data_IF_250637711759
#
_entry.id   IF_250637711759
#
_cell.length_a   1.000
_cell.length_b   1.000
_cell.length_c   1.000
_cell.angle_alpha   90.00
_cell.angle_beta   90.00
_cell.angle_gamma   90.00
#
_symmetry.space_group_name_H-M   'P 1'
#
loop_
_entity.id
_entity.type
_entity.pdbx_description
1 polymer ?
#
# COMPACT_ATOMS: atom_id res chain seq x y z
N UNK A 1 32.12 16.67 -48.76
CA UNK A 1 31.40 17.64 -47.85
C UNK A 1 30.18 17.26 -47.30
N UNK A 2 29.94 17.30 -46.02
CA UNK A 2 29.39 16.43 -44.90
C UNK A 2 27.99 16.58 -45.53
N UNK A 3 27.08 14.75 -45.57
CA UNK A 3 25.76 14.89 -45.34
C UNK A 3 25.33 14.85 -44.14
N UNK A 4 24.49 16.64 -44.50
CA UNK A 4 23.76 16.66 -43.07
C UNK A 4 22.55 15.86 -42.95
N UNK A 5 22.63 15.62 -41.84
CA UNK A 5 21.32 14.77 -40.83
C UNK A 5 20.26 15.45 -40.99
N UNK A 6 19.04 15.58 -40.90
CA UNK A 6 17.79 14.87 -40.45
C UNK A 6 17.74 15.82 -39.48
N UNK A 7 16.41 16.87 -39.76
CA UNK A 7 16.14 17.47 -38.35
C UNK A 7 14.85 16.99 -38.08
N UNK A 8 15.23 15.67 -36.71
CA UNK A 8 14.67 14.92 -35.50
C UNK A 8 13.57 16.02 -34.82
N UNK A 9 12.72 15.53 -34.97
CA UNK A 9 11.56 16.35 -34.35
C UNK A 9 11.42 16.22 -32.87
N UNK A 10 12.25 16.25 -31.67
CA UNK A 10 12.24 15.82 -30.75
C UNK A 10 11.80 17.13 -29.51
N UNK A 11 10.62 17.50 -30.08
CA UNK A 11 9.69 18.98 -28.41
C UNK A 11 8.52 18.40 -28.12
N UNK A 12 7.28 17.43 -29.10
CA UNK A 12 6.01 17.89 -28.73
C UNK A 12 5.66 16.52 -28.10
N UNK A 13 6.53 15.49 -28.33
CA UNK A 13 6.05 14.09 -27.46
C UNK A 13 5.98 14.33 -25.78
N UNK A 14 6.94 14.92 -25.41
CA UNK A 14 7.56 15.45 -24.04
C UNK A 14 6.43 15.65 -23.19
N UNK A 15 5.30 16.52 -23.89
CA UNK A 15 3.99 17.15 -23.05
C UNK A 15 2.90 16.43 -23.26
N UNK A 16 2.91 15.58 -24.28
CA UNK A 16 1.45 14.83 -24.20
C UNK A 16 1.18 13.85 -23.23
N UNK A 17 2.25 13.37 -22.63
CA UNK A 17 2.66 12.35 -21.46
C UNK A 17 2.31 12.56 -20.38
N UNK A 18 1.95 14.23 -20.11
CA UNK A 18 2.04 14.68 -18.55
C UNK A 18 0.17 14.22 -18.66
N UNK A 19 -0.62 14.55 -19.60
CA UNK A 19 -2.33 14.74 -19.17
C UNK A 19 -2.80 13.20 -19.53
N UNK A 20 -2.03 12.00 -19.40
CA UNK A 20 -2.53 10.56 -19.94
C UNK A 20 -3.24 10.43 -18.89
N UNK A 21 -4.21 9.90 -19.09
CA UNK A 21 -5.54 9.37 -17.93
C UNK A 21 -5.98 8.03 -18.34
N UNK A 22 -5.43 7.55 -18.84
CA UNK A 22 -5.69 5.90 -18.90
C UNK A 22 -5.33 4.90 -17.75
N UNK A 23 -5.21 4.49 -17.07
CA UNK A 23 -5.01 3.80 -15.98
C UNK A 23 -6.00 2.35 -15.70
N UNK A 24 -5.02 1.36 -15.75
CA UNK A 24 -5.68 -0.12 -15.26
C UNK A 24 -4.50 -0.62 -14.70
N UNK A 25 -4.33 -1.37 -13.06
CA UNK A 25 -3.53 -1.82 -12.61
C UNK A 25 -2.78 -2.98 -13.31
N UNK A 26 -1.99 -3.16 -13.46
CA UNK A 26 -1.07 -4.68 -14.41
C UNK A 26 -0.70 -5.43 -13.26
N UNK A 27 -1.04 -5.60 -11.65
CA UNK A 27 -0.79 -6.29 -10.55
C UNK A 27 1.19 -6.64 -11.08
N UNK A 28 1.45 -4.96 -11.01
CA UNK A 28 3.03 -5.11 -11.66
C UNK A 28 3.79 -4.91 -10.20
N UNK A 29 3.24 -4.98 -8.51
CA UNK A 29 3.77 -4.77 -7.54
C UNK A 29 4.77 -3.47 -6.96
N UNK A 30 4.57 -2.43 -7.98
CA UNK A 30 5.21 -1.16 -7.75
C UNK A 30 4.75 -0.12 -6.90
N UNK A 31 3.14 0.23 -6.98
CA UNK A 31 2.98 0.32 -5.82
C UNK A 31 2.92 0.26 -4.38
N UNK A 32 2.81 -1.44 -4.49
CA UNK A 32 2.37 -2.16 -3.34
C UNK A 32 3.70 -1.99 -3.10
N UNK A 33 5.09 -1.88 -3.45
CA UNK A 33 6.14 -1.51 -3.03
C UNK A 33 6.78 -0.61 -2.43
N UNK A 34 6.38 0.73 -2.27
CA UNK A 34 6.53 2.17 -2.24
C UNK A 34 6.47 2.29 -0.58
N UNK A 35 7.47 2.90 -0.42
CA UNK A 35 7.25 3.47 1.19
C UNK A 35 6.07 4.92 1.77
N UNK A 36 5.06 4.17 2.09
CA UNK A 36 4.09 4.50 2.77
C UNK A 36 3.59 3.78 3.72
N UNK A 37 2.72 4.71 4.63
CA UNK A 37 2.03 4.60 5.80
C UNK A 37 0.10 4.17 5.47
N UNK A 38 -0.42 3.11 4.96
CA UNK A 38 -2.07 2.80 4.39
C UNK A 38 -2.83 2.89 6.01
N UNK A 39 -3.19 3.95 5.98
CA UNK A 39 -4.17 3.82 7.16
C UNK A 39 -5.75 3.43 7.17
N UNK A 40 -5.92 2.52 7.16
CA UNK A 40 -7.30 1.81 7.17
C UNK A 40 -8.80 2.95 7.70
N UNK A 41 -9.35 2.50 6.89
CA UNK A 41 -11.07 2.83 7.88
C UNK A 41 -11.91 1.94 7.94
N UNK A 42 -12.40 2.08 9.02
CA UNK A 42 -12.88 0.89 9.81
C UNK A 42 -14.29 -0.11 8.35
N UNK A 43 -14.45 0.69 7.43
CA UNK A 43 -15.28 0.56 6.54
C UNK A 43 -14.80 -0.60 5.71
N UNK A 44 -13.14 -0.34 5.19
CA UNK A 44 -11.84 -1.06 4.85
C UNK A 44 -11.94 -2.36 5.33
N UNK A 45 -11.63 -2.53 7.06
CA UNK A 45 -11.00 -3.86 7.78
C UNK A 45 -12.33 -4.08 7.87
N UNK A 46 -13.68 -4.06 7.22
CA UNK A 46 -14.82 -4.68 7.51
C UNK A 46 -15.12 -5.76 6.47
N UNK A 47 -14.91 -4.85 5.14
CA UNK A 47 -14.42 -5.62 3.55
C UNK A 47 -13.58 -6.37 3.29
N UNK A 48 -12.18 -6.46 3.76
CA UNK A 48 -11.27 -7.22 3.62
C UNK A 48 -11.16 -8.06 4.54
N UNK A 49 -11.87 -8.04 5.87
CA UNK A 49 -12.05 -9.28 7.04
C UNK A 49 -13.39 -9.86 6.75
N UNK A 50 -14.52 -9.54 6.11
CA UNK A 50 -15.31 -10.48 5.20
C UNK A 50 -15.10 -10.94 3.86
N UNK A 51 -13.73 -10.38 3.02
CA UNK A 51 -13.48 -10.78 2.02
C UNK A 51 -12.47 -12.27 2.51
N UNK A 52 -11.61 -11.77 3.85
CA UNK A 52 -10.80 -12.89 4.13
C UNK A 52 -11.34 -14.05 5.26
N UNK A 53 -12.77 -14.05 5.14
CA UNK A 53 -13.78 -14.81 5.97
C UNK A 53 -12.75 -14.81 7.15
N UNK A 54 -12.88 -13.93 8.06
CA UNK A 54 -12.21 -13.83 9.17
C UNK A 54 -13.04 -12.40 10.19
N UNK A 55 -12.58 -12.80 11.73
CA UNK A 55 -13.06 -11.35 12.60
C UNK A 55 -12.34 -10.33 12.09
N UNK A 56 -13.01 -9.17 12.61
CA UNK A 56 -12.37 -7.71 12.47
C UNK A 56 -11.56 -7.78 13.50
N UNK A 57 -11.38 -8.19 14.94
CA UNK A 57 -10.51 -8.65 15.60
C UNK A 57 -9.15 -8.94 14.84
N UNK A 58 -9.55 -10.70 14.61
CA UNK A 58 -8.38 -11.09 13.80
C UNK A 58 -7.81 -10.43 12.80
N UNK A 59 -8.39 -9.44 12.25
CA UNK A 59 -8.08 -8.83 10.94
C UNK A 59 -7.29 -7.85 11.80
N UNK A 60 -7.67 -7.11 12.67
CA UNK A 60 -6.41 -6.16 13.27
C UNK A 60 -5.31 -6.58 14.10
N UNK A 61 -5.61 -8.20 14.59
CA UNK A 61 -4.39 -8.75 14.92
C UNK A 61 -3.26 -8.96 13.72
N UNK A 62 -3.97 -9.61 12.71
CA UNK A 62 -2.88 -10.11 11.52
C UNK A 62 -2.47 -9.14 10.55
N UNK A 63 -3.25 -7.97 10.55
CA UNK A 63 -3.21 -7.00 9.15
C UNK A 63 -2.54 -5.57 9.88
N UNK A 64 -2.65 -4.94 11.10
CA UNK A 64 -2.46 -4.00 11.42
C UNK A 64 -1.49 -3.63 12.74
N UNK A 65 -0.77 -2.52 12.76
CA UNK A 65 -0.57 -2.25 13.51
C UNK A 65 -0.24 -0.38 14.18
N UNK A 66 0.01 -0.31 15.06
CA UNK A 66 0.33 0.43 15.53
C UNK A 66 1.66 1.43 15.24
N UNK A 67 1.31 2.88 14.41
CA UNK A 67 3.05 3.48 13.99
C UNK A 67 2.77 4.94 14.43
N UNK A 68 3.90 5.12 14.89
CA UNK A 68 4.56 7.24 15.25
C UNK A 68 4.38 7.40 13.82
N UNK A 69 3.75 8.48 13.55
CA UNK A 69 3.69 9.37 12.40
C UNK A 69 4.13 10.65 12.79
N UNK A 70 5.47 11.00 11.70
CA UNK A 70 5.85 11.96 12.83
C UNK A 70 5.29 13.00 12.02
N UNK A 71 4.46 13.38 10.12
CA UNK A 71 4.05 13.84 10.07
C UNK A 71 2.61 14.31 11.36
N UNK A 72 1.77 14.13 11.68
CA UNK A 72 0.77 14.07 12.83
C UNK A 72 1.46 14.12 14.14
N UNK A 73 2.55 14.13 14.21
CA UNK A 73 3.07 13.65 15.68
C UNK A 73 2.47 12.95 16.73
N UNK A 74 2.16 11.69 16.37
CA UNK A 74 0.82 11.03 17.22
C UNK A 74 1.22 9.34 16.46
N UNK A 75 0.83 8.36 17.64
CA UNK A 75 0.26 7.37 16.83
C UNK A 75 -0.83 7.15 16.22
N UNK A 76 -1.01 6.25 15.27
CA UNK A 76 -1.91 6.17 14.23
C UNK A 76 -1.95 4.69 14.28
N UNK A 77 -3.16 3.57 14.08
CA UNK A 77 -3.37 2.43 13.46
C UNK A 77 -2.82 2.25 11.88
N UNK A 78 -2.31 1.72 11.35
CA UNK A 78 -1.84 1.59 9.69
C UNK A 78 -1.77 -0.05 9.95
N UNK A 79 -2.13 -0.14 8.36
CA UNK A 79 -1.96 -1.48 8.20
C UNK A 79 0.03 -1.69 7.95
N UNK A 80 0.00 -3.36 8.77
CA UNK A 80 1.53 -3.77 8.87
C UNK A 80 1.78 -3.40 6.85
N UNK A 81 3.26 -4.17 6.90
CA UNK A 81 3.85 -4.12 5.55
C UNK A 81 4.65 -5.47 5.57
N UNK A 82 4.91 -5.71 4.18
CA UNK A 82 5.59 -7.19 4.53
C UNK A 82 6.58 -6.82 4.07
N UNK A 83 7.90 -5.99 4.96
CA UNK A 83 8.83 -5.42 5.14
C UNK A 83 9.29 -5.80 6.92
N UNK A 84 9.48 -6.75 7.08
CA UNK A 84 9.78 -6.73 8.42
C UNK A 84 10.64 -5.66 9.37
N UNK A 85 12.16 -5.20 8.39
CA UNK A 85 12.75 -4.08 9.12
C UNK A 85 12.31 -3.01 8.48
N UNK A 86 11.70 -3.01 7.93
CA UNK A 86 11.08 -1.43 7.56
C UNK A 86 9.43 -1.74 7.78
N UNK A 87 9.13 -0.84 8.54
CA UNK A 87 7.21 -1.08 9.30
C UNK A 87 6.73 -0.06 8.77
N UNK A 88 7.15 0.80 7.29
CA UNK A 88 6.62 1.87 6.38
C UNK A 88 6.90 1.45 4.76
N UNK A 89 7.65 0.20 4.56
CA UNK A 89 7.91 0.38 3.32
C UNK A 89 7.01 -1.14 2.44
N UNK A 90 6.66 -0.88 1.83
CA UNK A 90 5.42 -2.09 1.11
C UNK A 90 3.93 -2.86 1.55
N UNK A 91 3.30 -2.89 0.97
CA UNK A 91 1.75 -3.43 1.05
C UNK A 91 1.88 -4.83 1.81
N UNK A 92 1.16 -5.33 3.21
CA UNK A 92 1.34 -6.10 3.53
C UNK A 92 0.93 -7.59 2.77
N UNK A 93 -0.63 -7.23 1.72
CA UNK A 93 -0.97 -8.11 0.93
C UNK A 93 -0.31 -8.14 -0.15
N UNK A 94 1.06 -7.28 -1.04
CA UNK A 94 2.10 -7.81 -2.01
C UNK A 94 2.79 -9.21 -1.32
N UNK A 95 2.61 -10.22 -1.95
CA UNK A 95 3.88 -11.04 -2.06
C UNK A 95 3.99 -11.74 -3.15
N UNK A 96 5.37 -12.04 -3.59
CA UNK A 96 6.34 -12.04 -4.41
C UNK A 96 5.76 -11.27 -5.79
N UNK A 97 5.59 -9.90 -5.53
CA UNK A 97 4.96 -8.85 -6.55
C UNK A 97 3.95 -8.83 -7.02
N UNK A 98 2.69 -9.99 -6.02
CA UNK A 98 1.46 -10.29 -6.68
C UNK A 98 0.71 -9.87 -5.48
N UNK A 99 -0.63 -9.23 -5.67
CA UNK A 99 -1.92 -8.31 -4.65
C UNK A 99 -2.42 -9.66 -4.48
N UNK A 100 -2.38 -10.62 -3.28
CA UNK A 100 -2.90 -11.75 -2.83
C UNK A 100 -4.65 -11.17 -2.81
N UNK A 101 -4.70 -9.88 -2.23
CA UNK A 101 -6.58 -9.18 -2.28
C UNK A 101 -6.74 -8.41 -3.78
N UNK A 102 -5.87 -8.75 -4.56
CA UNK A 102 -6.37 -8.18 -5.99
C UNK A 102 -8.17 -7.92 -6.25
N UNK A 103 -8.43 -8.90 -6.14
CA UNK A 103 -10.36 -9.37 -6.33
C UNK A 103 -10.44 -9.22 -5.39
N UNK A 104 -10.65 -8.38 -4.42
CA UNK A 104 -11.06 -8.04 -3.36
C UNK A 104 -11.62 -6.09 -3.12
N UNK A 105 -12.40 -5.69 -2.53
CA UNK A 105 -12.50 -4.26 -2.21
C UNK A 105 -11.21 -3.40 -2.45
N UNK A 106 -10.33 -3.96 -2.44
CA UNK A 106 -8.94 -3.42 -2.34
C UNK A 106 -9.09 -2.46 -1.09
N UNK A 107 -7.65 -1.13 -0.76
CA UNK A 107 -7.78 -0.52 0.50
C UNK A 107 -7.81 0.86 -0.59
N UNK A 108 -8.34 1.74 0.20
CA UNK A 108 -8.45 2.87 -0.39
C UNK A 108 -7.22 3.35 -1.36
N UNK A 109 -6.37 3.68 -0.85
CA UNK A 109 -5.38 3.94 -1.44
C UNK A 109 -5.01 3.06 -2.95
N UNK A 110 -5.46 1.40 -2.93
CA UNK A 110 -5.91 0.97 -4.23
C UNK A 110 -6.90 1.55 -5.11
N UNK A 111 -7.84 1.88 -4.57
CA UNK A 111 -9.14 2.56 -5.48
C UNK A 111 -8.60 4.13 -5.62
N UNK A 112 -7.57 5.34 -5.14
CA UNK A 112 -7.70 6.67 -5.42
C UNK A 112 -6.37 6.33 -6.44
N UNK A 113 -5.76 5.70 -6.57
CA UNK A 113 -4.28 5.55 -6.86
C UNK A 113 -4.73 4.93 -8.68
N UNK A 114 -4.35 5.95 -9.49
CA UNK A 114 -2.91 6.84 -9.22
C UNK A 114 -3.37 8.12 -9.11
N UNK A 115 -4.59 8.66 -9.07
CA UNK A 115 -5.35 10.38 -9.83
C UNK A 115 -4.88 10.55 -8.20
N UNK A 116 -4.45 10.46 -6.92
CA UNK A 116 -4.00 10.82 -5.56
C UNK A 116 -2.87 11.57 -6.08
N UNK A 117 -1.70 11.29 -7.80
CA UNK A 117 -0.57 11.98 -7.78
C UNK A 117 -1.13 13.27 -9.05
N UNK A 118 -2.17 12.99 -10.00
CA UNK A 118 -2.88 13.77 -10.97
C UNK A 118 -3.48 15.50 -10.10
N UNK A 119 -2.56 16.16 -10.90
CA UNK A 119 -3.42 17.82 -10.64
C UNK A 119 -4.82 17.63 -11.05
N UNK A 120 -5.73 18.10 -10.67
CA UNK A 120 -6.95 17.94 -11.41
C UNK A 120 -6.75 19.68 -11.97
N UNK A 121 -6.60 20.75 -11.82
CA UNK A 121 -6.40 22.53 -11.87
C UNK A 121 -5.47 22.29 -12.80
N UNK A 122 -4.24 21.90 -13.08
CA UNK A 122 -3.15 22.41 -14.51
C UNK A 122 -3.56 20.58 -15.37
N UNK A 123 -4.61 19.24 -14.79
CA UNK A 123 -4.34 18.51 -15.62
C UNK A 123 -3.06 17.57 -15.76
N UNK A 124 -2.17 17.75 -15.16
CA UNK A 124 -0.62 17.68 -14.91
C UNK A 124 -0.42 16.04 -13.80
N UNK A 125 0.34 15.31 -14.25
CA UNK A 125 1.05 14.45 -13.14
C UNK A 125 1.99 15.17 -12.26
N UNK A 126 1.89 15.20 -11.16
CA UNK A 126 3.34 15.86 -10.36
C UNK A 126 4.48 14.89 -10.86
N UNK A 127 5.49 16.29 -10.44
CA UNK A 127 6.69 16.05 -11.13
C UNK A 127 7.54 15.05 -10.67
N UNK A 128 7.33 14.14 -9.67
CA UNK A 128 8.13 13.06 -8.68
C UNK A 128 7.46 11.77 -9.59
N UNK A 129 6.49 11.45 -10.44
CA UNK A 129 5.38 10.65 -10.84
C UNK A 129 6.20 10.09 -12.33
N UNK A 130 6.85 11.41 -12.49
CA UNK A 130 7.65 11.15 -13.96
C UNK A 130 8.74 11.16 -14.29
N UNK A 131 9.26 10.45 -14.93
CA UNK A 131 10.35 9.96 -14.98
C UNK A 131 11.55 10.68 -15.83
N UNK A 132 12.75 10.99 -15.65
CA UNK A 132 13.58 11.96 -16.62
C UNK A 132 13.20 11.97 -17.90
N UNK A 133 13.21 10.53 -18.69
CA UNK A 133 12.40 10.39 -19.78
C UNK A 133 11.72 10.32 -20.06
N UNK A 134 10.40 11.19 -19.07
CA UNK A 134 9.12 11.32 -19.86
C UNK A 134 8.19 10.03 -19.52
N UNK A 135 8.85 8.90 -19.00
CA UNK A 135 7.98 7.67 -18.66
C UNK A 135 7.27 7.76 -17.21
N UNK A 136 6.23 7.20 -16.81
CA UNK A 136 5.60 6.53 -15.81
C UNK A 136 6.29 5.53 -15.31
N UNK A 137 6.35 6.16 -13.99
CA UNK A 137 7.05 4.42 -12.91
C UNK A 137 5.95 4.04 -12.80
N UNK A 138 4.80 3.68 -12.62
CA UNK A 138 3.53 2.61 -12.86
C UNK A 138 3.70 2.61 -14.30
N UNK A 139 3.44 1.05 -14.90
CA UNK A 139 3.15 0.48 -15.96
C UNK A 139 1.74 0.64 -16.60
N UNK A 140 1.05 0.35 -15.42
CA UNK A 140 -0.30 0.87 -15.59
C UNK A 140 -0.74 2.22 -16.01
N UNK A 141 -0.05 3.39 -16.01
CA UNK A 141 -0.98 4.69 -16.84
C UNK A 141 -0.48 4.66 -18.51
N UNK A 142 -1.46 4.78 -18.99
CA UNK A 142 -1.77 4.81 -20.12
C UNK A 142 -2.02 3.26 -20.63
N UNK A 143 -2.64 2.68 -19.49
CA UNK A 143 -3.35 1.67 -20.04
C UNK A 143 -4.54 1.59 -19.80
N UNK A 144 -5.55 0.41 -19.78
CA UNK A 144 -7.23 0.41 -19.64
C UNK A 144 -7.94 1.35 -19.94
N UNK A 145 -9.02 1.81 -19.69
CA UNK A 145 -10.24 2.72 -19.72
C UNK A 145 -9.60 4.23 -19.15
N UNK A 146 -9.91 5.02 -20.41
CA UNK A 146 -9.46 6.30 -20.05
C UNK A 146 -10.82 7.23 -19.34
N UNK A 147 -9.75 7.99 -17.83
CA UNK A 147 -10.78 8.34 -17.59
C UNK A 147 -11.26 9.59 -17.05
N UNK A 148 -12.79 10.64 -17.04
CA UNK A 148 -12.87 11.32 -17.07
C UNK A 148 -12.57 12.84 -15.99
N UNK A 149 -12.27 13.73 -15.70
CA UNK A 149 -11.98 14.81 -14.43
C UNK A 149 -12.65 14.61 -13.84
N UNK A 150 -14.04 14.40 -14.22
CA UNK A 150 -14.99 14.37 -12.98
C UNK A 150 -14.78 13.19 -12.38
N UNK A 151 -14.67 12.24 -12.80
CA UNK A 151 -14.50 10.68 -11.98
C UNK A 151 -13.13 10.87 -11.58
N UNK A 152 -12.46 11.25 -11.93
CA UNK A 152 -11.09 11.30 -10.91
C UNK A 152 -11.17 12.50 -9.84
N UNK A 153 -11.85 13.69 -9.59
CA UNK A 153 -12.40 14.60 -8.58
C UNK A 153 -13.20 13.77 -8.19
N UNK A 154 -14.46 12.68 -8.12
CA UNK A 154 -15.06 11.83 -7.45
C UNK A 154 -14.90 11.15 -6.62
N UNK A 155 -13.23 9.98 -7.20
CA UNK A 155 -12.46 9.41 -6.88
C UNK A 155 -11.51 10.03 -5.46
N UNK A 156 -11.30 11.45 -6.05
CA UNK A 156 -10.28 12.24 -4.96
C UNK A 156 -11.32 12.92 -3.78
N UNK A 157 -12.52 12.63 -3.91
CA UNK A 157 -13.45 13.11 -2.96
C UNK A 157 -13.49 12.06 -2.29
N UNK A 158 -14.02 11.05 -2.37
CA UNK A 158 -14.43 10.09 -1.65
C UNK A 158 -12.68 9.59 -0.13
N UNK A 159 -11.77 9.41 -0.99
CA UNK A 159 -10.68 9.35 -0.13
C UNK A 159 -9.95 10.32 0.01
N UNK A 160 -10.13 11.66 0.60
CA UNK A 160 -9.61 13.24 1.16
C UNK A 160 -8.50 12.11 1.59
N UNK A 161 -7.04 12.87 1.23
CA UNK A 161 -5.83 13.01 1.72
C UNK A 161 -5.26 11.55 1.67
N UNK A 162 -6.20 10.46 0.85
CA UNK A 162 -5.40 8.96 0.54
C UNK A 162 -3.42 8.67 -0.14
N UNK A 163 -2.90 8.85 0.58
CA UNK A 163 -1.46 8.82 -0.24
C UNK A 163 -0.73 9.93 -0.82
N UNK A 164 -1.29 11.28 0.15
CA UNK A 164 -0.54 12.57 -0.14
C UNK A 164 0.73 12.18 1.00
N UNK A 165 1.76 12.23 -0.37
CA UNK A 165 3.40 12.42 0.27
C UNK A 165 3.92 11.04 0.67
N UNK A 166 3.08 10.17 -0.60
CA UNK A 166 4.09 8.96 -1.21
C UNK A 166 5.56 9.38 -0.69
N UNK A 167 6.56 9.30 -0.41
CA UNK A 167 7.69 9.65 0.00
C UNK A 167 8.47 8.30 -1.41
N UNK A 168 9.19 9.25 -2.78
CA UNK A 168 9.51 8.13 -3.22
C UNK A 168 10.88 7.70 -2.31
N UNK A 169 11.04 6.47 -2.12
CA UNK A 169 12.30 6.04 -1.91
C UNK A 169 12.54 5.03 -2.89
N UNK A 170 13.48 5.05 -3.90
CA UNK A 170 13.63 4.01 -5.37
C UNK A 170 13.97 2.62 -4.52
N UNK A 171 13.24 2.61 -4.33
CA UNK A 171 12.99 0.75 -3.97
C UNK A 171 13.57 -0.02 -5.19
N UNK A 172 14.77 -0.18 -5.70
CA UNK A 172 14.61 -1.68 -7.61
C UNK A 172 14.15 -2.55 -6.76
N UNK A 173 13.35 -3.26 -7.78
CA UNK A 173 12.05 -4.45 -6.78
C UNK A 173 13.30 -5.39 -6.68
N UNK A 174 12.53 -5.53 -5.37
CA UNK A 174 13.14 -6.67 -4.43
C UNK A 174 14.05 -7.28 -4.84
N UNK A 175 15.75 -7.75 -4.37
CA UNK A 175 16.32 -9.19 -5.08
C UNK A 175 15.78 -9.68 -4.65
N UNK A 176 15.78 -11.07 -5.54
CA UNK A 176 15.95 -12.39 -5.51
C UNK A 176 17.32 -13.60 -4.53
N UNK A 177 16.79 -12.64 -3.21
CA UNK A 177 17.96 -13.75 -2.35
C UNK A 177 17.29 -13.66 -0.83
N UNK A 178 17.78 -14.40 -0.29
CA UNK A 178 17.79 -14.33 1.28
C UNK A 178 18.27 -13.71 2.08
N UNK A 179 17.62 -12.51 2.96
CA UNK A 179 18.23 -11.83 3.97
C UNK A 179 18.31 -12.05 5.44
N UNK A 180 19.56 -12.45 6.02
CA UNK A 180 19.09 -13.26 7.79
C UNK A 180 19.58 -12.29 8.51
N UNK A 181 19.04 -11.82 9.40
CA UNK A 181 19.85 -11.55 10.91
C UNK A 181 19.52 -10.67 11.47
N UNK A 182 18.82 -10.29 12.97
CA UNK A 182 19.36 -10.17 14.25
C UNK A 182 19.03 -8.49 14.40
N UNK A 183 18.85 -7.51 14.58
CA UNK A 183 19.60 -6.67 15.51
C UNK A 183 18.23 -6.23 17.20
N UNK A 184 18.80 -5.54 17.60
CA UNK A 184 18.13 -5.71 19.34
C UNK A 184 17.27 -4.30 18.97
N UNK A 185 16.46 -4.03 20.09
CA UNK A 185 15.40 -3.39 19.91
C UNK A 185 15.99 -2.64 21.07
N UNK A 186 15.84 -0.91 21.36
CA UNK A 186 15.69 -0.26 22.81
C UNK A 186 14.69 -0.38 23.26
N UNK A 187 14.68 -0.07 24.33
CA UNK A 187 13.70 0.18 25.33
C UNK A 187 13.22 1.39 25.66
N UNK A 188 12.03 1.70 26.39
CA UNK A 188 11.44 2.96 27.07
C UNK A 188 9.88 3.57 26.57
N UNK A 189 8.67 2.81 27.02
CA UNK A 189 8.10 3.58 27.37
C UNK A 189 6.50 2.81 27.58
N UNK A 190 5.84 3.12 28.44
CA UNK A 190 5.32 2.91 29.48
C UNK A 190 3.26 2.85 28.91
N UNK A 191 2.70 1.93 28.57
CA UNK A 191 1.41 1.50 28.60
C UNK A 191 1.25 1.19 29.77
N UNK A 192 -0.55 1.11 30.16
CA UNK A 192 -0.99 0.44 31.03
C UNK A 192 -1.43 -1.05 31.41
N UNK A 193 -0.50 -1.39 32.42
CA UNK A 193 -0.45 -3.01 32.50
C UNK A 193 -1.09 -3.86 32.03
N UNK A 194 -2.18 -3.99 31.43
CA UNK A 194 -3.16 -5.15 31.04
C UNK A 194 -3.40 -5.25 29.56
N UNK A 195 -2.86 -4.40 28.39
CA UNK A 195 -3.10 -4.61 27.08
C UNK A 195 -1.74 -4.73 26.65
N UNK A 196 -0.68 -4.26 27.28
CA UNK A 196 0.31 -3.91 27.53
C UNK A 196 1.08 -5.65 27.40
N UNK A 197 0.43 -6.47 28.25
CA UNK A 197 0.79 -7.89 28.66
C UNK A 197 0.33 -8.85 27.56
N UNK A 198 -0.82 -8.72 27.30
CA UNK A 198 -1.19 -9.28 25.53
C UNK A 198 -0.65 -8.99 24.44
N UNK A 199 -0.06 -7.78 24.22
CA UNK A 199 0.46 -7.61 23.13
C UNK A 199 2.10 -8.17 22.91
N UNK A 200 2.39 -8.13 24.26
CA UNK A 200 3.85 -8.23 24.72
C UNK A 200 3.89 -9.97 24.25
N UNK A 201 3.03 -10.53 24.99
CA UNK A 201 2.94 -12.16 24.86
C UNK A 201 2.10 -12.52 23.27
N UNK A 202 1.46 -12.33 22.84
CA UNK A 202 1.71 -12.31 21.07
C UNK A 202 3.08 -11.85 20.32
N UNK A 203 3.38 -11.04 21.20
CA UNK A 203 5.09 -10.75 20.01
C UNK A 203 5.99 -11.47 20.50
N UNK A 204 5.99 -12.35 21.43
CA UNK A 204 7.10 -13.72 21.52
C UNK A 204 6.08 -14.98 21.35
N UNK A 205 4.65 -15.35 20.82
CA UNK A 205 4.51 -16.24 20.12
C UNK A 205 4.79 -16.78 19.07
N UNK A 206 5.54 -18.21 19.11
CA UNK A 206 6.00 -18.22 17.86
C UNK A 206 4.47 -18.40 16.28
N UNK A 207 5.13 -18.49 15.34
CA UNK A 207 3.90 -18.08 14.31
C UNK A 207 2.65 -19.32 14.27
N UNK A 208 3.27 -20.16 14.86
CA UNK A 208 2.11 -21.27 15.21
C UNK A 208 0.98 -20.98 16.28
N UNK A 209 2.13 -20.53 17.57
CA UNK A 209 0.99 -19.66 18.81
C UNK A 209 0.02 -18.60 18.26
N UNK A 210 0.37 -17.90 17.58
CA UNK A 210 0.29 -17.00 17.10
C UNK A 210 -1.09 -16.57 16.24
N UNK A 211 -1.51 -17.93 15.11
CA UNK A 211 -2.32 -19.06 14.61
C UNK A 211 -3.54 -18.98 15.60
N UNK A 212 -2.79 -19.96 16.44
CA UNK A 212 -3.89 -21.27 17.52
C UNK A 212 -4.54 -19.76 18.10
N UNK A 213 -3.82 -18.50 18.29
CA UNK A 213 -4.56 -17.75 19.63
C UNK A 213 -5.78 -16.93 18.30
N UNK A 214 -5.45 -16.80 17.03
CA UNK A 214 -6.30 -15.99 16.59
C UNK A 214 -7.00 -17.09 15.75
N UNK A 215 -7.32 -18.34 15.62
CA UNK A 215 -8.24 -19.30 15.68
C UNK A 215 -8.91 -19.54 16.82
N UNK A 216 -8.82 -19.21 17.69
CA UNK A 216 -9.79 -18.91 19.09
C UNK A 216 -10.56 -17.80 19.05
N UNK A 217 -9.87 -16.96 18.69
CA UNK A 217 -10.42 -15.49 18.20
C UNK A 217 -11.51 -15.76 17.43
N UNK A 218 -11.47 -16.42 16.38
CA UNK A 218 -12.27 -16.68 15.22
C UNK A 218 -13.48 -17.98 15.53
N UNK A 219 -13.11 -19.19 16.56
CA UNK A 219 -14.04 -19.74 17.09
C UNK A 219 -14.91 -19.14 17.79
N UNK A 220 -14.40 -17.89 18.66
CA UNK A 220 -15.56 -17.17 20.05
C UNK A 220 -16.24 -16.23 19.39
N UNK A 221 -15.97 -15.61 18.17
CA UNK A 221 -16.14 -14.52 17.20
C UNK A 221 -17.17 -14.93 16.37
N UNK A 222 -17.17 -15.87 15.63
CA UNK A 222 -17.83 -16.74 14.44
C UNK A 222 -18.96 -18.08 14.80
N UNK A 223 -19.09 -18.06 16.10
CA UNK A 223 -20.50 -19.26 16.37
C UNK A 223 -20.13 -20.36 16.11
N UNK A 224 -19.53 -21.44 15.72
CA UNK A 224 -19.76 -22.42 15.73
C UNK A 224 -19.87 -23.33 14.53
N UNK A 225 -19.14 -22.36 13.56
CA UNK A 225 -18.69 -23.41 11.63
C UNK A 225 -17.37 -23.02 11.91
N UNK A 226 -16.65 -24.16 11.95
CA UNK A 226 -15.35 -24.71 11.48
C UNK A 226 -15.61 -25.37 10.55
N UNK A 227 -15.24 -24.79 9.12
CA UNK A 227 -15.46 -25.32 8.00
C UNK A 227 -13.70 -26.07 8.10
N UNK A 228 -13.75 -27.19 7.94
CA UNK A 228 -12.30 -28.36 7.34
C UNK A 228 -12.57 -27.82 6.10
N UNK A 229 -11.31 -27.00 5.70
CA UNK A 229 -10.48 -27.17 4.49
C UNK A 229 -8.52 -27.54 4.78
#
# INVERSE_FOLDING_TARGET
>A
MMISASDITVKDGKKNGLKERRFDCQRCGYCCSQKTLIYPSLEEIRNLSGYLSISECSFALRYLQEVYDPQINTYAVAFKTNHPDDPMTGCIFCHDNLCVIHNSPRTDLCNVFPWNHFDLEREEWEENFVSYDGTFWCPGIGRGRLWTLEEIRRVKELYPKVGEKIKRLYNPPPPSGPQGTDRVRPSGFNLTMSEERLIHKLRFLSIDKIREVENMVDCTYHGGHVSHY
#
